data_IF_097211322016
#
_entry.id   IF_097211322016
#
_cell.length_a   1.000
_cell.length_b   1.000
_cell.length_c   1.000
_cell.angle_alpha   90.00
_cell.angle_beta   90.00
_cell.angle_gamma   90.00
#
_symmetry.space_group_name_H-M   'P 1'
#
loop_
_entity.id
_entity.type
_entity.pdbx_description
1 polymer ?
#
# COMPACT_ATOMS: atom_id res chain seq x y z
N UNK A 1 20.69 -30.34 -3.58
CA UNK A 1 19.68 -29.09 -3.99
C UNK A 1 19.73 -28.76 -5.29
N UNK A 2 19.24 -28.73 -6.61
CA UNK A 2 18.86 -28.46 -7.63
C UNK A 2 17.85 -27.78 -8.07
N UNK A 3 17.93 -26.43 -8.93
CA UNK A 3 16.60 -26.05 -9.08
C UNK A 3 16.71 -25.90 -10.90
N UNK A 4 15.60 -25.63 -11.35
CA UNK A 4 15.37 -25.58 -12.24
C UNK A 4 14.16 -24.20 -12.76
N UNK A 5 14.74 -23.51 -14.00
CA UNK A 5 14.27 -21.94 -14.16
C UNK A 5 13.12 -22.60 -14.90
N UNK A 6 12.29 -21.97 -15.14
CA UNK A 6 11.06 -21.95 -16.19
C UNK A 6 10.70 -21.08 -16.72
N UNK A 7 10.88 -20.14 -17.89
CA UNK A 7 10.75 -19.25 -18.68
C UNK A 7 9.70 -19.17 -19.33
N UNK A 8 8.22 -18.04 -19.15
CA UNK A 8 7.20 -18.07 -20.09
C UNK A 8 7.91 -17.03 -21.21
N UNK A 9 6.99 -17.00 -22.25
CA UNK A 9 7.16 -16.55 -23.38
C UNK A 9 6.17 -14.81 -23.20
N UNK A 10 5.63 -14.92 -21.85
CA UNK A 10 4.60 -13.77 -21.50
C UNK A 10 4.60 -13.28 -20.14
N UNK A 11 4.85 -11.98 -19.87
CA UNK A 11 4.10 -11.70 -18.44
C UNK A 11 3.15 -12.47 -17.88
N UNK A 12 3.17 -12.84 -16.15
CA UNK A 12 2.85 -13.64 -15.10
C UNK A 12 0.96 -13.17 -16.01
N UNK A 13 0.73 -11.99 -15.98
CA UNK A 13 -0.52 -11.56 -16.20
C UNK A 13 -1.24 -12.39 -17.34
N UNK A 14 -0.71 -12.52 -18.33
CA UNK A 14 -0.92 -12.53 -20.01
C UNK A 14 -1.06 -14.67 -20.06
N UNK A 15 -0.53 -15.17 -18.22
CA UNK A 15 -0.52 -16.66 -17.98
C UNK A 15 -1.87 -17.18 -18.01
N UNK A 16 -2.84 -18.13 -18.56
CA UNK A 16 -4.04 -18.84 -18.21
C UNK A 16 -3.87 -19.57 -16.73
N UNK A 17 -4.66 -19.17 -16.23
CA UNK A 17 -5.27 -19.47 -14.73
C UNK A 17 -5.18 -20.78 -14.50
N UNK A 18 -4.91 -22.07 -15.99
CA UNK A 18 -4.85 -22.78 -15.26
C UNK A 18 -3.10 -23.52 -15.48
N UNK A 19 -2.65 -22.83 -15.87
CA UNK A 19 -0.62 -22.68 -15.83
C UNK A 19 -0.60 -23.33 -14.20
N UNK A 20 -0.78 -22.34 -13.68
CA UNK A 20 -0.17 -22.51 -11.89
C UNK A 20 -0.93 -24.07 -11.76
N UNK A 21 -1.74 -24.31 -11.56
CA UNK A 21 -2.60 -25.56 -11.64
C UNK A 21 -2.26 -26.74 -12.08
N UNK A 22 -1.07 -26.68 -13.12
CA UNK A 22 -1.05 -27.91 -13.47
C UNK A 22 1.10 -28.03 -12.86
N UNK A 23 1.08 -27.12 -12.21
CA UNK A 23 2.52 -26.82 -12.07
C UNK A 23 2.51 -27.32 -10.94
N UNK A 24 1.16 -26.86 -10.14
CA UNK A 24 0.58 -27.40 -8.76
C UNK A 24 0.53 -29.27 -8.68
N UNK A 25 0.11 -29.54 -9.80
CA UNK A 25 -0.82 -31.19 -10.08
C UNK A 25 1.43 -31.50 -10.32
N UNK A 26 1.93 -31.51 -10.99
CA UNK A 26 3.23 -31.62 -11.09
C UNK A 26 4.16 -31.80 -9.76
N UNK A 27 4.23 -30.78 -8.98
CA UNK A 27 4.80 -30.67 -7.77
C UNK A 27 4.47 -31.75 -6.33
N UNK A 28 2.37 -32.14 -6.71
CA UNK A 28 2.16 -32.80 -5.61
C UNK A 28 2.49 -34.62 -6.44
N UNK A 29 2.63 -34.88 -7.57
CA UNK A 29 3.24 -36.03 -8.21
C UNK A 29 4.21 -36.48 -7.49
N UNK A 30 5.31 -35.53 -7.75
CA UNK A 30 6.67 -35.76 -7.37
C UNK A 30 6.99 -36.13 -6.15
N UNK A 31 6.24 -34.99 -4.97
CA UNK A 31 6.22 -35.12 -3.79
C UNK A 31 5.43 -36.24 -3.47
N UNK A 32 4.65 -36.91 -4.19
CA UNK A 32 4.08 -38.21 -3.58
C UNK A 32 4.72 -39.71 -3.87
N UNK A 33 5.74 -39.46 -4.48
CA UNK A 33 6.70 -40.29 -5.49
C UNK A 33 8.01 -40.68 -4.14
N UNK A 34 7.88 -39.69 -3.06
CA UNK A 34 9.05 -39.40 -2.21
C UNK A 34 10.38 -39.57 -2.41
N UNK A 35 10.53 -38.95 -3.65
CA UNK A 35 12.09 -39.12 -4.44
C UNK A 35 12.64 -37.79 -3.95
N UNK A 36 11.85 -36.78 -4.31
CA UNK A 36 12.10 -35.55 -4.37
C UNK A 36 11.39 -34.57 -3.66
N UNK A 37 11.49 -33.34 -2.89
CA UNK A 37 10.85 -32.63 -2.58
C UNK A 37 10.80 -31.56 -3.52
N UNK A 38 10.16 -30.97 -4.07
CA UNK A 38 9.57 -29.87 -5.51
C UNK A 38 8.94 -28.92 -4.19
N UNK A 39 9.59 -27.70 -4.83
CA UNK A 39 8.87 -26.41 -3.90
C UNK A 39 8.64 -25.52 -5.34
N UNK A 40 7.98 -24.80 -5.56
CA UNK A 40 7.65 -24.17 -6.72
C UNK A 40 7.80 -22.35 -6.09
N UNK A 41 8.38 -21.04 -6.47
CA UNK A 41 8.81 -20.01 -6.44
C UNK A 41 8.45 -19.33 -8.00
N UNK A 42 8.70 -18.11 -7.32
CA UNK A 42 8.79 -16.95 -8.66
C UNK A 42 7.27 -16.40 -8.82
N UNK A 43 7.11 -15.64 -9.76
CA UNK A 43 6.07 -14.28 -9.80
C UNK A 43 5.00 -15.28 -10.33
N UNK A 44 4.63 -16.24 -10.93
CA UNK A 44 3.45 -17.19 -11.24
C UNK A 44 3.23 -17.98 -10.36
N UNK A 45 3.74 -18.42 -9.17
CA UNK A 45 3.45 -19.19 -7.73
C UNK A 45 2.47 -17.73 -6.95
N UNK A 46 3.06 -16.82 -6.56
CA UNK A 46 3.36 -15.47 -5.84
C UNK A 46 1.67 -15.17 -6.82
N UNK A 47 1.57 -14.95 -7.53
CA UNK A 47 0.44 -14.16 -8.50
C UNK A 47 -0.87 -15.07 -8.23
N UNK A 48 -1.10 -16.16 -8.25
CA UNK A 48 -1.98 -17.04 -8.37
C UNK A 48 -2.36 -17.35 -6.74
N UNK A 49 -1.35 -17.37 -5.80
CA UNK A 49 -1.52 -17.23 -3.91
C UNK A 49 -2.12 -15.84 -3.71
N UNK A 50 -1.94 -14.99 -4.73
CA UNK A 50 -2.53 -13.64 -4.73
C UNK A 50 -4.13 -14.02 -4.08
N UNK A 51 -4.53 -13.87 -2.47
CA UNK A 51 -5.77 -14.40 -2.44
C UNK A 51 -6.84 -12.75 -2.67
N UNK A 52 -7.48 -13.01 -3.09
CA UNK A 52 -8.47 -11.77 -2.76
C UNK A 52 -8.48 -10.94 -2.11
N UNK A 53 -8.71 -9.71 -1.87
CA UNK A 53 -9.08 -8.55 -0.96
C UNK A 53 -9.60 -9.18 0.61
N UNK A 54 -8.77 -9.99 1.44
CA UNK A 54 -9.70 -11.14 2.00
C UNK A 54 -10.39 -10.60 3.25
N UNK A 55 -10.93 -11.22 4.11
CA UNK A 55 -12.09 -10.62 5.44
C UNK A 55 -10.66 -9.87 6.33
N UNK A 56 -9.22 -9.89 6.22
CA UNK A 56 -8.79 -9.18 7.19
C UNK A 56 -8.28 -7.69 6.78
N UNK A 57 -8.49 -7.10 5.56
CA UNK A 57 -8.32 -5.85 5.31
C UNK A 57 -10.27 -5.51 5.46
N UNK A 58 -10.77 -6.13 5.40
CA UNK A 58 -12.22 -5.41 5.90
C UNK A 58 -12.25 -5.15 6.95
N UNK A 59 -11.83 -6.26 7.95
CA UNK A 59 -11.93 -5.92 9.30
C UNK A 59 -10.79 -4.75 9.86
N UNK A 60 -9.87 -4.28 8.87
CA UNK A 60 -8.88 -3.19 9.85
C UNK A 60 -9.72 -2.10 8.92
N UNK A 61 -10.47 -2.43 7.96
CA UNK A 61 -11.27 -0.73 7.76
C UNK A 61 -12.14 -0.88 8.19
N UNK A 62 -13.38 -2.09 8.71
CA UNK A 62 -14.29 -1.55 9.58
C UNK A 62 -13.94 -0.62 11.16
N UNK A 63 -12.61 -1.60 11.53
CA UNK A 63 -11.63 -0.88 13.15
C UNK A 63 -11.52 0.51 12.93
N UNK A 64 -11.08 0.45 11.50
CA UNK A 64 -10.45 1.90 11.27
C UNK A 64 -11.79 3.10 11.15
N UNK A 65 -12.64 2.73 10.92
CA UNK A 65 -14.18 3.42 10.81
C UNK A 65 -14.92 3.79 12.31
N UNK A 66 -14.54 2.60 13.29
CA UNK A 66 -15.00 2.79 14.39
C UNK A 66 -14.34 3.66 15.16
N UNK A 67 -12.95 3.50 14.97
CA UNK A 67 -11.98 4.37 15.71
C UNK A 67 -12.08 6.33 15.73
N UNK A 68 -12.25 6.08 13.80
CA UNK A 68 -12.59 7.70 13.68
C UNK A 68 -14.16 7.72 13.51
N UNK A 69 -15.44 6.93 13.70
CA UNK A 69 -16.28 7.81 14.70
C UNK A 69 -16.21 7.49 15.77
N UNK A 70 -15.80 7.19 16.77
CA UNK A 70 -15.79 7.48 17.97
C UNK A 70 -14.69 8.85 18.15
N UNK A 71 -13.41 8.47 17.41
CA UNK A 71 -12.42 10.17 17.39
C UNK A 71 -13.55 11.25 17.42
N UNK A 72 -14.40 11.29 16.47
CA UNK A 72 -14.85 12.92 15.71
C UNK A 72 -16.37 12.73 16.34
N UNK A 73 -17.27 11.55 16.45
CA UNK A 73 -18.55 11.62 16.76
C UNK A 73 -19.31 12.32 16.03
N UNK A 74 -19.31 11.89 14.59
CA UNK A 74 -19.74 12.38 14.00
C UNK A 74 -19.40 11.72 12.06
N UNK A 75 -20.33 11.02 11.25
CA UNK A 75 -19.81 10.44 10.22
C UNK A 75 -19.32 11.52 9.12
N UNK A 76 -19.96 12.67 9.27
CA UNK A 76 -19.75 13.79 8.51
C UNK A 76 -18.57 14.00 8.50
N UNK A 77 -17.54 14.53 9.26
CA UNK A 77 -16.33 14.44 9.67
C UNK A 77 -15.20 13.47 10.15
N UNK A 78 -15.93 12.09 10.23
CA UNK A 78 -15.02 11.01 9.65
C UNK A 78 -14.62 10.89 7.97
N UNK A 79 -16.31 11.42 7.36
CA UNK A 79 -15.84 11.26 5.72
C UNK A 79 -14.75 12.29 5.39
N UNK A 80 -14.32 13.62 5.77
CA UNK A 80 -13.09 14.05 5.73
C UNK A 80 -11.93 13.81 5.72
N UNK A 81 -11.66 13.20 6.34
CA UNK A 81 -10.02 12.33 6.49
C UNK A 81 -9.79 11.10 5.34
N UNK A 82 -11.16 10.48 5.29
CA UNK A 82 -11.70 9.16 4.42
C UNK A 82 -11.05 9.44 3.04
N UNK A 83 -12.00 10.49 2.79
CA UNK A 83 -11.87 11.57 1.18
C UNK A 83 -10.57 11.55 1.14
N UNK A 84 -10.12 12.09 1.57
CA UNK A 84 -8.83 13.04 1.43
C UNK A 84 -7.65 12.02 1.57
N UNK A 85 -7.60 10.77 2.10
CA UNK A 85 -6.99 9.66 2.14
C UNK A 85 -6.97 8.67 0.68
N UNK A 86 -8.62 8.65 0.24
CA UNK A 86 -8.74 7.70 -1.30
C UNK A 86 -8.26 8.66 -2.32
N UNK A 87 -8.46 10.05 -1.80
CA UNK A 87 -7.89 11.09 -3.54
C UNK A 87 -6.77 11.18 -3.63
N UNK A 88 -5.66 11.12 -1.84
CA UNK A 88 -4.34 11.20 -2.34
C UNK A 88 -3.89 9.50 -3.06
N UNK A 89 -4.42 8.34 -2.46
CA UNK A 89 -4.37 6.91 -2.87
C UNK A 89 -4.42 6.93 -4.72
N UNK A 90 -6.06 7.56 -4.79
CA UNK A 90 -5.88 7.37 -6.22
C UNK A 90 -4.90 7.87 -7.11
N UNK A 91 -4.35 9.29 -6.71
CA UNK A 91 -3.04 10.33 -7.28
C UNK A 91 -1.41 9.04 -7.08
N UNK A 92 -1.66 8.49 -6.05
CA UNK A 92 -0.14 7.76 -5.78
C UNK A 92 -0.14 6.67 -6.88
N UNK A 93 -1.54 6.77 -7.11
CA UNK A 93 -1.62 5.35 -7.92
C UNK A 93 -1.45 5.32 -9.30
N UNK A 94 -2.27 6.40 -9.57
CA UNK A 94 -1.91 7.43 -10.96
C UNK A 94 -0.43 7.58 -10.92
N UNK A 95 0.33 7.89 -10.33
CA UNK A 95 1.40 8.36 -10.17
C UNK A 95 2.46 7.30 -10.22
N UNK A 96 2.32 6.20 -9.94
CA UNK A 96 2.92 4.69 -10.13
C UNK A 96 2.88 4.14 -11.62
N UNK A 97 1.41 4.36 -11.63
CA UNK A 97 1.05 3.93 -13.32
C UNK A 97 2.37 4.86 -14.16
N UNK A 98 2.07 6.09 -13.92
CA UNK A 98 2.83 6.98 -14.99
C UNK A 98 4.29 6.57 -14.78
N UNK A 99 4.99 6.03 -13.65
CA UNK A 99 6.14 6.20 -13.21
C UNK A 99 6.89 4.95 -13.98
N UNK A 100 6.08 3.41 -13.91
CA UNK A 100 6.11 2.47 -14.49
C UNK A 100 6.61 2.23 -16.03
N UNK A 101 5.75 3.01 -16.89
CA UNK A 101 5.90 3.57 -17.67
C UNK A 101 7.20 3.78 -18.12
N UNK A 102 8.14 3.97 -17.71
CA UNK A 102 9.37 4.61 -17.64
C UNK A 102 10.84 3.99 -16.55
N UNK A 103 10.47 3.35 -15.61
CA UNK A 103 10.92 2.52 -14.71
C UNK A 103 10.08 1.07 -14.64
N UNK A 104 11.40 -0.03 -14.36
CA UNK A 104 10.85 -1.18 -13.99
C UNK A 104 10.60 -0.97 -11.75
N UNK A 105 9.19 -1.33 -11.71
CA UNK A 105 8.31 -1.09 -10.61
C UNK A 105 8.15 -1.89 -10.17
N UNK A 106 8.30 -2.92 -9.06
CA UNK A 106 7.66 -3.94 -8.51
C UNK A 106 6.15 -4.16 -8.42
N UNK A 107 5.46 -5.44 -9.01
CA UNK A 107 4.31 -5.41 -8.46
C UNK A 107 3.94 -5.52 -7.30
N UNK A 108 4.46 -5.94 -6.15
CA UNK A 108 3.57 -5.65 -4.86
C UNK A 108 3.80 -4.10 -4.26
N UNK A 109 4.87 -3.34 -5.12
CA UNK A 109 4.38 -2.02 -5.21
C UNK A 109 3.15 -0.91 -4.73
N UNK A 110 2.53 -1.47 -5.45
CA UNK A 110 0.80 -0.93 -5.55
C UNK A 110 0.31 -1.21 -4.32
N UNK A 111 0.44 -2.10 -3.80
CA UNK A 111 -0.25 -2.82 -2.93
C UNK A 111 0.28 -1.76 -1.37
N UNK A 112 1.70 -2.33 -1.72
CA UNK A 112 2.89 -1.30 -0.26
C UNK A 112 2.49 0.18 -0.41
N UNK A 113 2.29 0.69 -0.96
CA UNK A 113 1.54 1.98 -1.54
C UNK A 113 0.39 2.39 -1.12
N UNK A 114 -0.71 1.79 -1.35
CA UNK A 114 -1.92 1.59 -0.71
C UNK A 114 -1.99 1.36 0.67
N UNK A 115 -1.30 0.52 1.32
CA UNK A 115 -1.30 0.13 2.91
C UNK A 115 -0.73 1.71 3.28
N UNK A 116 0.30 1.74 3.19
CA UNK A 116 1.24 3.11 3.61
C UNK A 116 0.28 4.34 3.49
N UNK A 117 -0.74 4.33 2.20
CA UNK A 117 -0.52 5.98 1.88
C UNK A 117 -2.16 5.76 2.34
N UNK A 118 -3.02 4.84 2.68
CA UNK A 118 -3.81 4.57 3.36
C UNK A 118 -4.19 5.03 5.24
N UNK A 119 -2.81 4.21 5.54
CA UNK A 119 -2.82 4.56 6.90
C UNK A 119 -2.34 5.71 7.57
N UNK A 120 -0.93 6.31 6.73
CA UNK A 120 -0.67 7.97 6.90
C UNK A 120 -1.43 9.09 6.34
N UNK A 121 -2.42 8.25 5.62
CA UNK A 121 -2.88 9.49 4.92
C UNK A 121 -4.33 9.71 5.79
N UNK A 122 -4.96 8.66 6.32
CA UNK A 122 -6.42 8.86 7.08
C UNK A 122 -5.22 9.62 8.75
N UNK A 123 -4.08 8.91 9.21
CA UNK A 123 -3.40 9.51 10.38
C UNK A 123 -3.28 10.68 10.21
N UNK A 124 -2.43 11.79 9.13
CA UNK A 124 -2.28 12.99 8.93
C UNK A 124 -3.53 13.60 8.63
N UNK A 125 -4.09 13.01 8.41
CA UNK A 125 -5.91 13.99 7.76
C UNK A 125 -6.49 14.41 9.01
N UNK A 126 -6.47 13.27 9.81
CA UNK A 126 -6.88 13.16 11.22
C UNK A 126 -6.34 14.15 12.45
N UNK A 127 -4.98 14.58 11.84
CA UNK A 127 -4.23 15.22 12.85
C UNK A 127 -4.64 16.89 12.61
N UNK A 128 -4.20 16.95 11.39
CA UNK A 128 -4.93 18.06 10.88
C UNK A 128 -6.36 18.89 11.51
N UNK A 129 -7.32 17.65 10.73
CA UNK A 129 -8.98 18.20 11.09
C UNK A 129 -9.20 18.59 12.81
N UNK A 130 -8.41 17.40 13.50
CA UNK A 130 -8.22 17.78 15.12
C UNK A 130 -7.94 18.66 15.09
N UNK A 131 -6.66 19.47 15.27
CA UNK A 131 -5.94 20.90 15.24
C UNK A 131 -7.50 21.91 14.54
N UNK A 132 -7.91 21.84 13.45
CA UNK A 132 -8.40 22.80 13.23
C UNK A 132 -10.16 23.01 14.13
N UNK A 133 -10.43 21.21 14.36
CA UNK A 133 -11.84 21.58 15.38
C UNK A 133 -11.54 22.30 17.00
N UNK A 134 -10.42 21.91 17.16
CA UNK A 134 -9.76 22.25 18.78
C UNK A 134 -9.34 24.09 18.68
N UNK A 135 -9.23 24.62 17.52
CA UNK A 135 -9.02 26.08 17.10
C UNK A 135 -10.82 26.34 16.95
N UNK A 136 -11.88 25.65 16.50
CA UNK A 136 -13.04 25.96 16.14
C UNK A 136 -13.96 25.89 17.95
N UNK A 137 -13.32 25.09 18.86
CA UNK A 137 -13.73 24.93 20.34
C UNK A 137 -13.26 25.99 21.13
N UNK A 138 -11.97 26.62 21.19
CA UNK A 138 -11.72 28.10 21.08
C UNK A 138 -12.10 29.09 21.12
N UNK A 139 -12.97 28.98 20.24
CA UNK A 139 -13.99 30.48 19.84
C UNK A 139 -12.92 30.62 18.53
N UNK A 140 -12.24 29.90 17.75
CA UNK A 140 -11.36 30.76 17.00
C UNK A 140 -12.54 30.72 15.69
N UNK A 141 -12.57 31.74 14.46
CA UNK A 141 -13.29 31.44 12.85
C UNK A 141 -12.99 30.60 12.23
N UNK A 142 -13.59 29.49 11.86
CA UNK A 142 -13.18 28.83 11.01
C UNK A 142 -11.89 29.15 9.58
N UNK A 143 -11.75 30.19 9.33
CA UNK A 143 -10.18 31.22 8.61
C UNK A 143 -9.17 30.65 9.53
N UNK A 144 -9.35 31.25 10.67
CA UNK A 144 -8.45 31.59 11.68
C UNK A 144 -7.99 29.83 12.14
N UNK A 145 -8.88 29.11 12.47
CA UNK A 145 -8.68 27.55 12.68
C UNK A 145 -7.91 26.74 11.73
N UNK A 146 -8.33 27.19 10.55
CA UNK A 146 -8.11 26.59 9.52
C UNK A 146 -6.03 26.85 9.38
N UNK A 147 -5.90 27.95 9.45
CA UNK A 147 -4.72 28.86 9.19
C UNK A 147 -3.83 27.74 10.47
N UNK A 148 -4.66 27.83 11.89
CA UNK A 148 -4.01 27.82 12.97
C UNK A 148 -3.43 25.90 12.51
N UNK A 149 -4.50 25.68 12.06
CA UNK A 149 -4.54 24.15 11.97
C UNK A 149 -3.36 23.63 10.46
N UNK A 150 -3.14 24.44 9.79
CA UNK A 150 -2.21 23.92 8.68
C UNK A 150 -0.70 24.83 9.18
N UNK A 151 -0.42 26.04 10.01
CA UNK A 151 0.68 26.15 10.27
C UNK A 151 0.95 25.27 11.39
N UNK A 152 0.57 24.65 12.40
CA UNK A 152 0.91 23.42 13.21
C UNK A 152 1.07 22.21 12.54
N UNK A 153 0.02 21.51 12.77
CA UNK A 153 -0.34 20.31 12.27
C UNK A 153 -0.07 19.88 10.50
N UNK A 154 -0.38 20.77 10.01
CA UNK A 154 0.47 20.76 8.38
C UNK A 154 1.69 20.79 8.48
N UNK A 155 2.75 21.88 9.16
CA UNK A 155 3.91 21.90 8.83
C UNK A 155 4.40 20.00 9.34
N UNK A 156 4.14 20.18 10.56
CA UNK A 156 4.50 18.54 11.01
C UNK A 156 4.11 17.34 10.18
N UNK A 157 2.73 17.55 9.41
CA UNK A 157 2.90 16.27 8.36
C UNK A 157 3.69 16.58 7.50
N UNK A 158 4.38 17.80 7.04
CA UNK A 158 5.06 18.14 5.65
C UNK A 158 6.41 17.67 6.42
N UNK A 159 6.73 17.75 7.15
CA UNK A 159 8.13 17.35 7.91
C UNK A 159 8.42 15.92 7.73
N UNK A 160 6.90 15.18 8.28
CA UNK A 160 6.89 13.69 8.56
C UNK A 160 6.98 12.87 7.39
N UNK A 161 6.36 13.40 5.88
CA UNK A 161 6.34 13.09 4.75
C UNK A 161 8.00 13.50 4.04
N UNK A 162 8.43 14.55 4.03
CA UNK A 162 9.96 14.27 3.81
C UNK A 162 10.75 13.36 4.48
N UNK A 163 10.47 13.40 5.90
CA UNK A 163 11.45 12.09 6.63
C UNK A 163 11.03 10.42 6.35
N UNK A 164 9.73 10.23 5.34
CA UNK A 164 9.65 8.94 4.63
C UNK A 164 9.86 8.78 3.76
N UNK A 165 10.19 10.01 2.39
CA UNK A 165 10.55 9.95 1.21
C UNK A 165 12.17 9.86 1.44
N UNK A 166 12.70 10.47 2.47
CA UNK A 166 14.47 10.64 2.63
C UNK A 166 14.44 8.91 2.72
N UNK A 167 13.62 8.40 3.87
CA UNK A 167 14.05 6.91 4.44
C UNK A 167 14.05 5.94 3.14
N UNK A 168 12.86 6.39 2.21
CA UNK A 168 12.45 5.14 0.86
C UNK A 168 13.88 5.15 0.07
N UNK A 169 14.21 6.88 0.26
CA UNK A 169 15.23 6.88 -0.96
C UNK A 169 16.34 6.34 -0.60
N UNK A 170 17.15 5.96 0.49
CA UNK A 170 17.99 5.52 1.42
C UNK A 170 18.16 3.74 0.77
N UNK A 171 16.85 3.36 0.55
CA UNK A 171 16.71 1.73 0.30
C UNK A 171 17.50 1.87 -1.24
N UNK A 172 17.72 3.16 -2.02
CA UNK A 172 18.51 2.87 -3.08
C UNK A 172 20.50 2.69 -2.99
N UNK A 173 20.27 3.25 -2.11
CA UNK A 173 21.87 2.68 -1.25
C UNK A 173 21.88 0.89 -1.55
N UNK A 174 20.98 0.35 -1.10
CA UNK A 174 21.27 -0.80 -0.83
C UNK A 174 21.52 -1.66 -2.30
N UNK A 175 21.25 -1.28 -3.31
CA UNK A 175 21.66 -1.54 -4.48
C UNK A 175 20.92 -2.81 -5.13
N UNK A 176 20.02 -3.44 -4.41
CA UNK A 176 19.58 -4.50 -4.90
C UNK A 176 18.17 -4.33 -6.02
N UNK A 177 18.36 -4.61 -6.88
CA UNK A 177 16.86 -4.44 -7.99
C UNK A 177 15.32 -4.88 -7.42
N UNK A 178 14.78 -5.32 -6.82
CA UNK A 178 13.77 -5.99 -6.08
C UNK A 178 13.55 -4.82 -4.89
N UNK A 179 14.79 -4.44 -3.92
CA UNK A 179 14.59 -2.95 -3.52
C UNK A 179 14.13 -1.93 -4.22
N UNK A 180 15.27 -1.59 -4.86
CA UNK A 180 14.94 -0.70 -5.43
C UNK A 180 13.60 -0.12 -6.86
N UNK A 181 13.16 -1.20 -7.02
CA UNK A 181 11.67 -1.67 -7.66
C UNK A 181 10.46 -1.74 -6.72
N UNK A 182 10.66 -1.67 -5.66
CA UNK A 182 10.11 -1.44 -4.16
C UNK A 182 10.40 0.04 -3.96
N UNK A 183 11.14 0.83 -3.88
CA UNK A 183 11.40 1.69 -3.48
C UNK A 183 11.31 3.01 -4.37
N UNK A 184 10.59 2.62 -5.81
CA UNK A 184 10.32 3.36 -6.92
C UNK A 184 9.01 3.36 -6.78
N UNK A 185 7.94 2.56 -6.20
CA UNK A 185 6.33 2.49 -6.36
C UNK A 185 6.09 2.88 -4.78
N UNK A 186 6.72 2.94 -4.11
CA UNK A 186 6.24 3.44 -2.53
C UNK A 186 6.34 4.70 -2.47
#
# INVERSE_FOLDING_TARGET
>A
IGYVEVQYDRPSEGIRDDAFARLEATQSTTDASGAVRMELGGDLPSEAVQEEPGGQEIVGILVAVVVLLVAFGSVIAMGLPIGLALVGLATSLGLITLVASFADVNSVSPILAAMIGLGVGIDYALFIVTRYREGLKTGQTAEEATVTALDTAGRAVVFAGFTVVISLLGMFIMGLSFINGLATGA
#
